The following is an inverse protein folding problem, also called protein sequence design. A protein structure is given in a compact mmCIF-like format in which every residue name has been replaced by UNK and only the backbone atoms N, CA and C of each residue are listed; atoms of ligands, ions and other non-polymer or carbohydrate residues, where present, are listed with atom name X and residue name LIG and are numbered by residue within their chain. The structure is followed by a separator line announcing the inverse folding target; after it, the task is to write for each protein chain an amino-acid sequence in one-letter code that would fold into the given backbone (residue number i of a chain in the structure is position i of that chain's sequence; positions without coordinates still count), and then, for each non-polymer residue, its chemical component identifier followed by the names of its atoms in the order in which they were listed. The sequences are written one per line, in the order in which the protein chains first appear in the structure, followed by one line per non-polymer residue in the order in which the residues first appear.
data_IF_690303128843
#
_entry.id   IF_690303128843
#
_cell.length_a   1.000
_cell.length_b   1.000
_cell.length_c   1.000
_cell.angle_alpha   90.00
_cell.angle_beta   90.00
_cell.angle_gamma   90.00
#
_symmetry.space_group_name_H-M   'P 1'
#
loop_
_entity.id
_entity.type
_entity.pdbx_description
1 polymer ?
#
# COMPACT_ATOMS: atom_id res chain seq x y z
N UNK A 1 10.70 2.03 -16.96
CA UNK A 1 11.46 2.81 -16.40
C UNK A 1 11.91 2.37 -14.68
N UNK A 2 13.36 2.73 -14.76
CA UNK A 2 14.06 2.41 -13.38
C UNK A 2 13.28 2.76 -12.16
N UNK A 3 12.11 1.74 -11.21
CA UNK A 3 11.39 2.13 -10.00
C UNK A 3 12.65 2.88 -8.86
N UNK A 4 12.46 3.70 -8.84
CA UNK A 4 13.06 4.38 -7.49
C UNK A 4 12.52 3.29 -6.14
N UNK A 5 13.35 2.96 -5.24
CA UNK A 5 12.69 2.43 -3.81
C UNK A 5 12.14 3.11 -3.40
N UNK A 6 10.79 2.78 -2.64
CA UNK A 6 9.92 3.56 -1.65
C UNK A 6 11.19 3.47 -0.46
N UNK A 7 10.87 4.66 0.01
CA UNK A 7 11.66 5.66 1.14
C UNK A 7 11.28 4.51 2.25
N UNK A 8 11.98 4.14 3.10
CA UNK A 8 11.44 3.27 4.77
C UNK A 8 10.02 4.84 5.46
N UNK A 9 9.82 4.07 6.04
CA UNK A 9 8.53 4.64 6.44
C UNK A 9 9.17 5.35 7.68
N UNK A 10 8.82 6.59 7.96
CA UNK A 10 9.24 7.71 9.31
C UNK A 10 8.64 7.60 10.34
N UNK A 11 8.71 7.78 11.45
CA UNK A 11 7.23 7.50 12.51
C UNK A 11 7.07 8.79 12.83
N UNK A 12 6.38 9.74 11.94
CA UNK A 12 5.60 10.93 11.88
C UNK A 12 4.47 10.14 10.64
N UNK A 13 4.85 9.39 9.74
CA UNK A 13 3.83 8.63 8.80
C UNK A 13 3.29 7.38 9.61
N UNK A 14 4.18 6.47 10.44
CA UNK A 14 3.48 5.40 11.20
C UNK A 14 2.59 6.38 12.04
N UNK A 15 2.59 7.33 13.21
CA UNK A 15 1.56 7.80 13.56
C UNK A 15 0.21 8.34 12.91
N UNK A 16 0.49 8.83 12.13
CA UNK A 16 -0.55 9.09 10.54
C UNK A 16 -1.79 7.96 9.99
N UNK A 17 -1.11 6.40 10.25
CA UNK A 17 -1.58 5.45 9.82
C UNK A 17 -1.91 4.97 11.42
N UNK A 18 -1.53 4.69 12.45
CA UNK A 18 -2.22 4.55 12.98
C UNK A 18 -3.06 4.98 13.89
N UNK A 19 -3.14 6.36 13.68
CA UNK A 19 -4.70 7.39 13.65
C UNK A 19 -5.31 7.35 12.98
N UNK A 20 -5.15 7.08 11.43
CA UNK A 20 -6.33 6.61 10.32
C UNK A 20 -7.02 5.27 10.70
N UNK A 21 -5.89 4.47 11.09
CA UNK A 21 -6.41 2.76 11.66
C UNK A 21 -6.97 2.83 13.20
N UNK A 22 -7.41 4.67 13.90
CA UNK A 22 -7.55 4.42 14.88
C UNK A 22 -6.83 3.04 16.36
N UNK A 23 -5.75 2.84 16.21
CA UNK A 23 -5.30 1.93 16.51
C UNK A 23 -4.29 2.51 17.05
N UNK A 24 -3.85 2.25 19.03
CA UNK A 24 -3.06 2.28 20.24
C UNK A 24 -2.04 1.15 20.23
N UNK A 25 -1.14 1.57 19.60
CA UNK A 25 0.10 0.79 20.02
C UNK A 25 0.81 1.15 20.97
N UNK A 26 1.00 0.20 21.95
CA UNK A 26 2.38 0.48 23.35
C UNK A 26 3.46 0.77 22.53
N UNK A 27 4.53 0.95 22.97
CA UNK A 27 6.01 1.51 22.40
C UNK A 27 6.79 -0.20 21.81
N UNK A 28 6.57 -1.05 22.64
CA UNK A 28 7.18 -2.15 22.57
C UNK A 28 6.68 -2.44 20.76
N UNK A 29 5.51 -2.71 21.00
CA UNK A 29 4.84 -2.53 19.39
C UNK A 29 4.79 -2.06 18.66
N UNK A 30 5.01 -0.44 18.60
CA UNK A 30 5.59 0.27 17.10
C UNK A 30 7.31 -0.05 16.96
N UNK A 31 7.86 -0.35 17.74
CA UNK A 31 9.34 -0.70 17.45
C UNK A 31 9.45 -1.76 16.46
N UNK A 32 8.36 -2.46 16.58
CA UNK A 32 8.08 -3.53 15.62
C UNK A 32 7.72 -3.36 14.29
N UNK A 33 6.20 -3.06 14.75
CA UNK A 33 5.37 -2.85 13.27
C UNK A 33 6.07 -1.49 12.46
N UNK A 34 6.42 -0.62 12.81
CA UNK A 34 7.52 0.64 11.89
C UNK A 34 8.12 -0.64 10.67
N UNK A 35 9.29 -1.19 10.98
CA UNK A 35 9.81 -1.69 10.40
C UNK A 35 9.19 -3.19 9.25
N UNK A 36 8.15 -3.68 9.72
CA UNK A 36 7.31 -4.36 9.09
C UNK A 36 6.80 -4.01 8.00
N UNK A 37 5.68 -2.71 8.79
CA UNK A 37 5.14 -1.97 7.90
C UNK A 37 6.28 -1.14 6.00
N UNK A 38 7.49 -1.17 6.57
CA UNK A 38 8.06 -0.89 5.35
C UNK A 38 8.40 -1.69 4.59
N UNK A 39 8.86 -3.13 5.42
CA UNK A 39 8.90 -4.45 4.55
C UNK A 39 8.19 -4.69 3.60
N UNK A 40 6.35 -5.00 4.14
CA UNK A 40 5.56 -4.75 3.34
C UNK A 40 5.01 -3.40 1.83
N UNK A 41 5.36 -2.50 2.24
CA UNK A 41 5.34 -1.33 1.38
C UNK A 41 6.24 -1.53 0.32
N UNK A 42 7.55 -1.81 0.39
CA UNK A 42 8.53 -2.07 -0.41
C UNK A 42 8.26 -3.54 -0.91
N UNK A 43 7.09 -4.63 -0.71
CA UNK A 43 6.95 -5.23 -1.60
C UNK A 43 6.22 -4.82 -2.58
N UNK A 44 5.03 -3.35 -2.38
CA UNK A 44 4.79 -3.40 -3.67
C UNK A 44 5.16 -2.36 -4.65
N UNK A 45 6.62 -2.22 -4.49
CA UNK A 45 7.86 -2.14 -5.60
C UNK A 45 7.45 -2.77 -6.58
N UNK A 46 7.50 -3.97 -6.27
CA UNK A 46 7.29 -5.29 -7.34
C UNK A 46 6.17 -5.30 -8.00
N UNK A 47 5.12 -4.35 -7.58
CA UNK A 47 4.10 -4.70 -8.62
C UNK A 47 3.85 -3.32 -9.75
N UNK A 48 4.84 -2.34 -9.77
CA UNK A 48 5.33 -1.78 -11.00
C UNK A 48 5.60 -2.48 -11.84
N UNK A 49 6.91 -3.56 -11.68
CA UNK A 49 7.02 -4.57 -12.95
C UNK A 49 5.94 -4.97 -13.74
N UNK A 50 4.76 -5.14 -13.12
CA UNK A 50 2.99 -5.28 -13.88
C UNK A 50 3.15 -4.87 -14.81
N UNK A 51 2.78 -5.17 -15.66
CA UNK A 51 1.75 -4.94 -17.20
C UNK A 51 0.39 -4.10 -16.71
N UNK A 52 -0.10 -3.00 -16.38
CA UNK A 52 -1.32 -3.14 -16.42
C UNK A 52 -2.03 -3.13 -17.90
N UNK A 53 -3.00 -3.64 -18.57
CA UNK A 53 -3.46 -3.20 -19.70
C UNK A 53 -4.60 -2.22 -19.54
N UNK A 54 -5.42 -1.65 -20.90
CA UNK A 54 -5.79 -0.81 -20.58
C UNK A 54 -7.16 -1.73 -19.65
N UNK A 55 -7.94 -0.36 -18.80
CA UNK A 55 -9.50 -0.46 -18.95
C UNK A 55 -10.74 -0.77 -19.58
N UNK A 56 -11.18 -1.81 -19.98
CA UNK A 56 -11.99 -1.36 -21.43
C UNK A 56 -12.60 -0.25 -20.67
N UNK A 57 -13.58 0.47 -21.62
CA UNK A 57 -14.80 0.85 -21.76
C UNK A 57 -15.48 0.35 -21.23
N UNK A 58 -16.45 1.19 -19.77
CA UNK A 58 -17.57 0.94 -19.47
C UNK A 58 -18.76 1.00 -20.62
N UNK A 59 -18.78 0.77 -21.82
CA UNK A 59 -19.82 0.83 -22.95
C UNK A 59 -20.54 -0.34 -23.38
N UNK A 60 -19.84 -1.58 -22.87
CA UNK A 60 -20.28 -2.92 -23.31
C UNK A 60 -21.87 -2.67 -22.07
N UNK A 61 -23.04 -2.44 -22.72
CA UNK A 61 -24.25 -2.89 -21.38
C UNK A 61 -23.91 -4.49 -21.11
N UNK A 62 -23.55 -5.09 -20.68
CA UNK A 62 -23.30 -6.41 -19.91
C UNK A 62 -25.36 -7.17 -19.82
N UNK A 63 -25.71 -8.12 -20.92
CA UNK A 63 -27.21 -8.13 -20.75
C UNK A 63 -27.13 -9.45 -19.59
N UNK A 64 -26.03 -9.91 -19.13
CA UNK A 64 -26.22 -10.97 -18.39
C UNK A 64 -25.69 -10.59 -16.94
N UNK A 65 -26.14 -9.09 -16.32
CA UNK A 65 -26.09 -8.34 -14.97
C UNK A 65 -27.63 -9.03 -14.83
N UNK A 66 -27.69 -9.83 -13.77
CA UNK A 66 -29.01 -10.21 -13.23
C UNK A 66 -29.28 -9.36 -12.09
#
# INVERSE_FOLDING_TARGET
MASTPRSPLGDEVLDQLLAHARLELPEDRRAVAGPAVTMVLGLYDSLDDVAVGETPPASAFDARWR
#
